data_IF_690608371743
#
_entry.id   IF_690608371743
#
_cell.length_a   1.000
_cell.length_b   1.000
_cell.length_c   1.000
_cell.angle_alpha   90.00
_cell.angle_beta   90.00
_cell.angle_gamma   90.00
#
_symmetry.space_group_name_H-M   'P 1'
#
loop_
_entity.id
_entity.type
_entity.pdbx_description
1 polymer ?
#
# COMPACT_ATOMS: atom_id res chain seq x y z
N UNK A 1 4.26 11.92 44.44
CA UNK A 1 5.71 11.26 44.31
C UNK A 1 5.74 9.91 43.23
N UNK A 2 3.99 9.75 42.89
CA UNK A 2 3.79 8.92 41.68
C UNK A 2 3.51 9.58 40.62
N UNK A 3 3.55 11.06 40.39
CA UNK A 3 3.99 11.64 38.94
C UNK A 3 5.06 11.48 38.45
N UNK A 4 6.08 11.02 39.17
CA UNK A 4 7.41 11.54 38.80
C UNK A 4 7.58 10.33 37.92
N UNK A 5 7.41 8.62 38.39
CA UNK A 5 6.84 7.60 38.03
C UNK A 5 6.32 7.57 36.55
N UNK A 6 5.23 8.01 36.67
CA UNK A 6 5.04 7.42 35.15
C UNK A 6 4.87 8.47 34.14
N UNK A 7 5.73 9.72 33.96
CA UNK A 7 6.42 10.12 32.96
C UNK A 7 6.97 9.36 32.51
N UNK A 8 8.41 9.00 32.82
CA UNK A 8 9.25 7.86 32.34
C UNK A 8 8.74 6.88 31.62
N UNK A 9 7.60 5.67 32.43
CA UNK A 9 7.18 4.84 31.84
C UNK A 9 5.96 5.47 30.29
N UNK A 10 5.75 6.71 30.21
CA UNK A 10 5.01 6.66 28.76
C UNK A 10 5.79 6.95 28.38
N UNK A 11 6.95 7.60 28.35
CA UNK A 11 8.06 7.50 27.58
C UNK A 11 8.70 6.42 26.79
N UNK A 12 8.91 5.37 27.53
CA UNK A 12 9.53 4.18 27.20
C UNK A 12 7.87 3.52 26.41
N UNK A 13 6.90 3.46 26.59
CA UNK A 13 6.06 2.83 26.02
C UNK A 13 5.84 3.58 24.74
N UNK A 14 6.10 4.80 24.37
CA UNK A 14 5.66 5.79 23.48
C UNK A 14 7.19 5.38 22.07
N UNK A 15 8.26 5.39 22.74
CA UNK A 15 9.77 4.68 22.38
C UNK A 15 9.36 3.40 21.44
N UNK A 16 8.64 2.71 22.55
CA UNK A 16 8.13 1.49 21.69
C UNK A 16 7.76 1.10 20.79
N UNK A 17 6.42 1.75 20.69
CA UNK A 17 5.58 1.82 19.30
C UNK A 17 6.26 1.99 18.28
N UNK A 18 7.16 3.15 18.55
CA UNK A 18 7.70 3.59 17.13
C UNK A 18 8.41 2.90 16.45
N UNK A 19 9.12 2.22 17.29
CA UNK A 19 10.37 1.04 16.58
C UNK A 19 9.26 -0.58 15.68
N UNK A 20 7.82 -0.49 16.32
CA UNK A 20 7.47 -1.76 15.85
C UNK A 20 6.85 -1.24 14.96
N UNK A 21 6.08 0.30 14.70
CA UNK A 21 5.20 0.38 13.32
C UNK A 21 6.06 0.83 11.97
N UNK A 22 5.89 0.25 11.60
CA UNK A 22 6.87 0.21 9.87
C UNK A 22 5.26 0.83 9.21
N UNK A 23 6.14 2.44 8.74
CA UNK A 23 5.20 3.07 7.50
C UNK A 23 5.29 2.17 6.56
N UNK A 24 3.79 1.69 5.77
CA UNK A 24 4.00 0.47 4.71
C UNK A 24 2.89 1.66 3.52
N UNK A 25 3.12 1.61 2.63
CA UNK A 25 3.14 2.59 1.89
C UNK A 25 1.87 1.88 0.67
N UNK A 26 0.85 2.20 0.46
CA UNK A 26 -0.21 1.22 -0.74
C UNK A 26 0.81 1.94 -1.90
N UNK A 27 0.83 1.27 -2.92
CA UNK A 27 1.22 1.32 -4.46
C UNK A 27 0.22 1.92 -5.75
N UNK A 28 0.65 2.36 -6.21
CA UNK A 28 -0.79 2.86 -7.73
C UNK A 28 0.28 2.33 -8.55
N UNK A 29 -0.38 1.21 -9.47
CA UNK A 29 -0.11 1.13 -10.64
C UNK A 29 -0.70 1.42 -11.98
N UNK A 30 -0.59 2.25 -12.53
CA UNK A 30 -0.89 3.04 -13.80
C UNK A 30 -0.89 2.16 -15.34
N UNK A 31 -1.80 1.15 -15.65
CA UNK A 31 -1.14 0.28 -16.61
C UNK A 31 -2.46 0.91 -18.02
N UNK A 32 -1.31 1.15 -18.87
CA UNK A 32 -2.09 2.13 -20.17
C UNK A 32 -2.28 0.69 -21.39
N UNK A 33 -2.99 0.56 -21.65
CA UNK A 33 -3.11 -0.08 -23.47
C UNK A 33 -2.47 1.20 -24.27
N UNK A 34 -1.23 0.68 -24.60
CA UNK A 34 -0.88 1.61 -26.02
C UNK A 34 -0.64 0.58 -26.98
N UNK A 35 -1.18 -0.33 -27.07
CA UNK A 35 -1.46 -1.41 -28.37
C UNK A 35 -2.60 -0.82 -29.45
N UNK A 36 -2.43 -0.83 -30.86
CA UNK A 36 -3.74 -0.74 -31.59
C UNK A 36 -4.57 -1.35 -31.36
N UNK A 37 -4.70 -2.23 -30.82
CA UNK A 37 -5.89 -3.39 -30.38
C UNK A 37 -6.35 -3.61 -29.10
N UNK A 38 -7.39 -4.08 -28.63
CA UNK A 38 -7.76 -4.50 -26.93
C UNK A 38 -6.93 -5.81 -26.24
N UNK A 39 -6.39 -5.45 -25.71
CA UNK A 39 -5.74 -6.26 -24.77
C UNK A 39 -6.61 -6.80 -23.62
N UNK A 40 -6.30 -7.50 -22.88
CA UNK A 40 -6.72 -7.88 -21.52
C UNK A 40 -5.75 -7.83 -20.02
N UNK A 41 -5.83 -6.58 -19.78
CA UNK A 41 -4.97 -6.61 -18.73
C UNK A 41 -5.37 -7.85 -17.19
N UNK A 42 -3.70 -8.11 -16.96
CA UNK A 42 -4.18 -8.94 -15.66
C UNK A 42 -3.08 -8.38 -14.43
N UNK A 43 -3.63 -8.87 -13.33
CA UNK A 43 -3.57 -8.29 -12.19
C UNK A 43 -2.96 -9.49 -11.16
N UNK A 44 -2.57 -9.64 -10.07
CA UNK A 44 -2.78 -10.29 -8.83
C UNK A 44 -2.13 -10.02 -7.51
N UNK A 45 -3.12 -10.04 -6.53
CA UNK A 45 -4.19 -9.70 -6.52
C UNK A 45 -4.68 -8.25 -7.58
N UNK A 46 -5.83 -8.34 -7.80
CA UNK A 46 -6.50 -7.05 -8.65
C UNK A 46 -7.12 -7.76 -10.10
N UNK A 47 -6.95 -9.32 -10.32
CA UNK A 47 -8.04 -9.43 -11.35
C UNK A 47 -7.59 -9.45 -12.78
N UNK A 48 -8.56 -9.42 -13.97
CA UNK A 48 -8.56 -8.93 -15.12
C UNK A 48 -9.60 -7.82 -15.47
N UNK A 49 -8.88 -7.20 -16.45
CA UNK A 49 -10.11 -5.96 -17.34
C UNK A 49 -9.66 -6.30 -18.77
N UNK A 50 -10.34 -6.17 -19.44
CA UNK A 50 -10.80 -5.85 -20.93
C UNK A 50 -9.79 -4.23 -20.83
N UNK A 51 -8.92 -3.95 -21.94
CA UNK A 51 -7.96 -2.87 -22.32
C UNK A 51 -8.56 -1.71 -23.60
N UNK A 52 -9.61 -1.64 -24.23
CA UNK A 52 -9.50 -1.11 -25.44
C UNK A 52 -8.05 0.04 -25.72
N UNK A 53 -8.02 0.02 -27.07
CA UNK A 53 -6.31 1.19 -27.75
C UNK A 53 -6.88 2.34 -26.73
N UNK A 54 -5.81 2.78 -25.92
CA UNK A 54 -5.57 4.17 -25.30
C UNK A 54 -5.98 3.99 -23.96
N UNK A 55 -6.49 2.90 -23.41
CA UNK A 55 -7.47 2.68 -21.95
C UNK A 55 -6.34 2.72 -21.04
N UNK A 56 -6.67 3.27 -19.58
CA UNK A 56 -5.76 3.35 -18.63
C UNK A 56 -6.41 2.62 -17.70
N UNK A 57 -5.77 1.39 -16.67
CA UNK A 57 -6.44 0.82 -15.84
C UNK A 57 -5.62 1.32 -14.34
N UNK A 58 -5.90 1.52 -13.42
CA UNK A 58 -5.54 1.47 -12.03
C UNK A 58 -5.14 0.61 -11.20
N UNK A 59 -4.56 -0.11 -10.81
CA UNK A 59 -4.47 -0.75 -9.70
C UNK A 59 -3.59 -0.57 -8.52
N UNK A 60 -4.86 -1.17 -7.75
CA UNK A 60 -4.16 -0.48 -6.64
C UNK A 60 -3.14 -1.64 -5.54
N UNK A 61 -2.57 -1.95 -5.03
CA UNK A 61 -1.21 -2.24 -4.19
C UNK A 61 -1.51 -2.38 -2.87
N UNK A 62 -2.57 -3.07 -1.84
CA UNK A 62 -2.14 -2.58 -0.40
C UNK A 62 -0.35 -3.18 0.19
N UNK A 63 0.15 -2.51 1.33
CA UNK A 63 1.32 -1.79 1.74
C UNK A 63 1.35 -4.06 1.60
N UNK A 64 2.85 -4.32 1.38
CA UNK A 64 3.05 -5.52 1.51
C UNK A 64 2.30 -6.82 1.00
N UNK A 65 1.66 -6.44 -0.14
CA UNK A 65 0.64 -7.15 -0.57
C UNK A 65 1.42 -8.22 -1.67
N UNK A 66 1.25 -9.48 -1.51
CA UNK A 66 2.48 -10.57 -2.30
C UNK A 66 0.70 -10.65 -3.63
N UNK A 67 1.30 -11.76 -4.37
CA UNK A 67 0.79 -12.43 -5.36
C UNK A 67 0.09 -13.66 -4.94
#
# INVERSE_FOLDING_TARGET
MNHLKFFPIFSLLLALTSLFSTPTNAAMFVVRNNCPYTVWGAAVPGGGRQMNPGATWIVYANPGQTA
#
